data_IF_283624192364
#
_entry.id   IF_283624192364
#
_cell.length_a   1.000
_cell.length_b   1.000
_cell.length_c   1.000
_cell.angle_alpha   90.00
_cell.angle_beta   90.00
_cell.angle_gamma   90.00
#
_symmetry.space_group_name_H-M   'P 1'
#
loop_
_entity.id
_entity.type
_entity.pdbx_description
1 polymer ?
#
# COMPACT_ATOMS: atom_id res chain seq x y z
N UNK A 1 -11.97 5.37 -20.05
CA UNK A 1 -10.63 6.63 -19.11
C UNK A 1 -10.26 5.55 -17.76
N UNK A 2 -8.81 5.63 -17.44
CA UNK A 2 -8.42 5.02 -16.64
C UNK A 2 -9.29 5.56 -15.33
N UNK A 3 -9.39 5.10 -14.27
CA UNK A 3 -9.75 5.79 -12.90
C UNK A 3 -8.37 6.05 -12.16
N UNK A 4 -8.43 6.76 -11.71
CA UNK A 4 -8.08 7.71 -11.00
C UNK A 4 -7.39 6.86 -9.46
N UNK A 5 -6.18 6.15 -9.64
CA UNK A 5 -5.55 5.09 -8.30
C UNK A 5 -4.83 5.84 -7.83
N UNK A 6 -5.03 6.09 -6.25
CA UNK A 6 -4.04 6.85 -5.16
C UNK A 6 -3.70 6.43 -4.11
N UNK A 7 -2.94 6.93 -3.35
CA UNK A 7 -2.74 6.11 -2.01
C UNK A 7 -3.71 7.46 -0.87
N UNK A 8 -4.65 7.10 0.14
CA UNK A 8 -5.21 8.40 0.56
C UNK A 8 -4.37 8.65 1.35
N UNK A 9 -3.88 9.79 1.72
CA UNK A 9 -3.01 10.29 2.87
C UNK A 9 -3.61 10.31 3.88
N UNK A 10 -2.43 10.27 5.27
CA UNK A 10 -2.84 9.76 6.12
C UNK A 10 -3.85 8.60 6.85
N UNK A 11 -3.40 7.42 5.98
CA UNK A 11 -3.91 6.56 6.36
C UNK A 11 -3.05 5.19 6.77
N UNK A 12 -1.95 5.43 6.92
CA UNK A 12 -0.87 4.51 7.03
C UNK A 12 -0.98 4.03 8.51
N UNK A 13 -0.70 2.97 8.55
CA UNK A 13 -0.81 2.41 10.24
C UNK A 13 0.20 1.08 10.27
N UNK A 14 0.91 1.54 11.58
CA UNK A 14 2.12 0.36 11.73
C UNK A 14 1.71 -1.04 12.17
N UNK A 15 1.68 -2.11 11.74
CA UNK A 15 1.83 -3.35 13.09
C UNK A 15 2.68 -4.05 12.79
N UNK A 16 3.82 -4.58 14.42
CA UNK A 16 5.20 -5.25 13.49
C UNK A 16 5.87 -4.77 12.68
N UNK A 17 5.87 -5.10 12.08
CA UNK A 17 7.36 -4.83 10.67
C UNK A 17 6.03 -5.01 9.27
N UNK A 18 4.85 -4.44 9.84
CA UNK A 18 3.91 -4.27 8.51
C UNK A 18 3.30 -2.82 8.09
N UNK A 19 3.24 -1.92 7.58
CA UNK A 19 2.48 -1.01 7.11
C UNK A 19 1.40 -1.12 6.27
N UNK A 20 0.20 -1.07 7.18
CA UNK A 20 -1.22 -0.97 6.32
C UNK A 20 -1.91 0.73 5.60
N UNK A 21 -2.17 0.88 4.72
CA UNK A 21 -2.84 1.94 3.74
C UNK A 21 -3.65 1.33 2.83
N UNK A 22 -4.14 3.24 2.52
CA UNK A 22 -5.65 2.49 1.99
C UNK A 22 -5.26 3.40 0.35
N UNK A 23 -5.95 2.46 -0.37
CA UNK A 23 -5.98 2.55 -2.35
C UNK A 23 -7.44 3.36 -2.61
N UNK A 24 -7.15 4.72 -2.80
CA UNK A 24 -8.71 5.06 -3.17
C UNK A 24 -8.62 5.16 -4.81
N UNK A 25 -9.93 4.43 -5.72
CA UNK A 25 -10.32 3.80 -6.80
C UNK A 25 -11.50 4.41 -7.18
N UNK A 26 -11.41 5.77 -7.38
CA UNK A 26 -12.64 6.35 -7.70
C UNK A 26 -13.36 6.29 -6.30
N UNK A 27 -14.59 5.85 -5.61
CA UNK A 27 -15.79 5.97 -4.73
C UNK A 27 -14.97 4.45 -3.60
N UNK A 28 -14.62 3.81 -4.39
CA UNK A 28 -14.23 2.54 -3.90
C UNK A 28 -12.72 3.12 -3.07
N UNK A 29 -12.82 1.97 -1.75
CA UNK A 29 -11.01 2.18 -0.64
C UNK A 29 -11.10 0.42 -0.85
N UNK A 30 -9.50 0.59 -0.99
CA UNK A 30 -8.68 -1.05 -0.95
C UNK A 30 -7.87 -0.69 -0.13
N UNK A 31 -8.21 -1.60 1.13
CA UNK A 31 -7.07 -1.82 1.99
C UNK A 31 -5.65 -2.66 0.75
N UNK A 32 -4.49 -2.05 1.49
CA UNK A 32 -3.00 -2.46 1.46
C UNK A 32 -2.38 -2.63 2.34
N UNK A 33 -1.25 -3.69 2.60
CA UNK A 33 -0.53 -4.15 3.52
C UNK A 33 1.07 -4.14 3.01
N UNK A 34 1.80 -3.38 3.27
CA UNK A 34 3.58 -3.38 2.79
C UNK A 34 4.32 -4.29 4.10
N UNK A 35 4.66 -5.57 3.78
CA UNK A 35 5.21 -6.12 4.44
C UNK A 35 7.07 -5.58 4.77
N UNK A 36 7.97 -5.62 5.76
CA UNK A 36 8.64 -5.28 6.10
C UNK A 36 9.75 -6.04 6.85
N UNK A 37 10.95 -5.47 6.91
CA UNK A 37 11.53 -6.39 7.59
C UNK A 37 12.48 -5.33 8.26
N UNK A 38 12.31 -4.05 8.66
CA UNK A 38 13.04 -3.01 9.26
C UNK A 38 12.44 -3.48 11.00
N UNK A 39 13.56 -2.95 11.82
CA UNK A 39 13.36 -3.84 12.67
C UNK A 39 12.86 -2.75 14.03
N UNK A 40 12.56 -1.08 13.56
CA UNK A 40 11.49 -0.03 13.80
C UNK A 40 10.20 0.13 13.18
N UNK A 41 8.98 0.57 13.56
CA UNK A 41 8.25 0.87 12.42
C UNK A 41 8.54 2.66 11.74
N UNK A 42 9.23 3.38 12.44
CA UNK A 42 9.99 4.65 12.06
C UNK A 42 10.92 3.93 11.04
N UNK A 43 11.50 3.57 11.08
CA UNK A 43 12.18 3.10 9.33
C UNK A 43 11.72 2.24 8.18
N UNK A 44 10.10 1.48 8.95
CA UNK A 44 9.50 1.12 8.01
C UNK A 44 8.72 2.50 7.13
N UNK A 45 7.78 3.12 7.94
CA UNK A 45 7.25 4.48 7.51
C UNK A 45 8.26 5.30 6.67
N UNK A 46 9.52 5.70 7.24
CA UNK A 46 10.33 6.71 6.23
C UNK A 46 10.59 5.96 4.88
N UNK A 47 10.54 3.99 4.95
CA UNK A 47 11.03 3.84 3.70
C UNK A 47 9.57 3.54 2.91
N UNK A 48 8.26 3.76 2.99
CA UNK A 48 7.49 3.81 2.55
C UNK A 48 7.25 5.21 2.27
N UNK A 49 7.29 6.52 2.72
CA UNK A 49 7.28 7.46 2.25
C UNK A 49 7.88 7.79 1.13
N UNK A 50 9.85 7.36 1.25
CA UNK A 50 10.61 7.36 0.46
C UNK A 50 9.95 6.83 -1.07
N UNK A 51 9.23 5.54 -0.92
CA UNK A 51 8.93 4.97 -2.23
C UNK A 51 7.41 4.77 -2.33
N UNK A 52 6.50 5.87 -2.22
CA UNK A 52 5.43 6.08 -2.27
C UNK A 52 4.44 5.83 -3.32
N UNK A 53 5.07 6.51 -4.02
CA UNK A 53 4.85 5.97 -5.64
C UNK A 53 4.62 5.14 -6.10
N UNK A 54 6.22 4.53 -6.33
CA UNK A 54 6.74 3.54 -6.21
C UNK A 54 5.50 2.26 -5.51
N UNK A 55 4.74 2.00 -4.64
CA UNK A 55 4.16 1.53 -4.46
C UNK A 55 2.48 1.59 -4.43
N UNK A 56 2.41 2.99 -5.12
CA UNK A 56 1.27 3.36 -5.22
C UNK A 56 0.64 2.63 -6.88
N UNK A 57 1.78 2.37 -7.64
CA UNK A 57 2.23 1.87 -8.81
C UNK A 57 1.96 0.18 -8.61
N UNK A 58 3.01 -0.25 -7.97
CA UNK A 58 2.69 -1.68 -7.66
C UNK A 58 1.22 -1.93 -7.26
N UNK A 59 1.06 -1.33 -6.16
CA UNK A 59 -0.83 -1.68 -6.11
C UNK A 59 -2.04 -1.44 -6.88
N UNK A 60 -1.61 -0.44 -7.52
CA UNK A 60 -2.55 -0.76 -8.74
C UNK A 60 -2.03 -1.59 -9.95
N UNK A 61 -1.22 -2.32 -10.09
CA UNK A 61 -0.96 -3.40 -10.87
C UNK A 61 -1.20 -4.51 -10.55
N UNK A 62 -1.41 -4.91 -8.82
CA UNK A 62 -1.74 -5.96 -8.95
C UNK A 62 -3.34 -6.05 -8.59
N UNK A 63 -4.40 -4.50 -8.23
CA UNK A 63 -5.34 -4.53 -8.53
C UNK A 63 -6.07 -4.41 -9.78
N UNK A 64 -4.99 -4.25 -11.35
CA UNK A 64 -5.71 -4.47 -12.12
C UNK A 64 -5.62 -5.91 -12.16
N UNK A 65 -4.98 -6.78 -12.03
CA UNK A 65 -4.85 -8.90 -12.26
C UNK A 65 -5.29 -8.96 -11.32
N UNK A 66 -6.44 -8.78 -10.12
CA UNK A 66 -7.27 -9.35 -9.01
C UNK A 66 -6.65 -9.88 -8.03
N UNK A 67 -5.09 -9.27 -8.00
CA UNK A 67 -4.30 -10.09 -6.78
C UNK A 67 -4.48 -9.34 -5.55
N UNK A 68 -5.69 -9.68 -4.82
CA UNK A 68 -6.14 -9.30 -3.37
C UNK A 68 -6.54 -10.59 -2.95
N UNK A 69 -5.95 -10.80 -1.86
CA UNK A 69 -6.29 -11.94 -0.69
C UNK A 69 -6.49 -11.45 0.48
N UNK A 70 -7.92 -12.25 0.76
CA UNK A 70 -8.78 -11.79 1.94
C UNK A 70 -8.93 -10.20 2.22
N UNK A 71 -9.59 -9.60 1.10
CA UNK A 71 -9.50 -8.21 0.92
C UNK A 71 -8.72 -7.29 0.46
N UNK A 72 -7.54 -7.87 1.28
CA UNK A 72 -6.20 -7.20 1.01
C UNK A 72 -5.05 -7.27 0.32
N UNK A 73 -4.57 -6.43 -0.68
CA UNK A 73 -3.43 -6.00 -1.12
C UNK A 73 -2.29 -6.53 -1.04
N UNK A 74 -1.26 -7.47 -0.96
CA UNK A 74 -0.19 -7.65 -0.18
C UNK A 74 0.68 -7.37 -1.19
N UNK A 75 1.87 -6.67 -0.20
CA UNK A 75 3.32 -5.81 -0.78
C UNK A 75 4.41 -6.49 -0.45
N UNK A 76 5.23 -6.21 -1.39
CA UNK A 76 6.64 -6.87 0.06
C UNK A 76 7.34 -5.44 -1.01
N UNK A 77 8.53 -5.22 -0.25
CA UNK A 77 9.80 -4.08 -0.13
C UNK A 77 10.10 -4.53 -1.73
N UNK A 78 10.45 -3.43 -1.94
CA UNK A 78 10.96 -3.13 -3.51
C UNK A 78 12.48 -4.06 -3.43
#
# INVERSE_FOLDING_TARGET
>A
MSKDVRIVPETERGKGQAITFVLAIGAVRQVCRLQTTFRTQNQAFSYFHKHRNAFERVARARLERGEIEDGVIQLTML
#
